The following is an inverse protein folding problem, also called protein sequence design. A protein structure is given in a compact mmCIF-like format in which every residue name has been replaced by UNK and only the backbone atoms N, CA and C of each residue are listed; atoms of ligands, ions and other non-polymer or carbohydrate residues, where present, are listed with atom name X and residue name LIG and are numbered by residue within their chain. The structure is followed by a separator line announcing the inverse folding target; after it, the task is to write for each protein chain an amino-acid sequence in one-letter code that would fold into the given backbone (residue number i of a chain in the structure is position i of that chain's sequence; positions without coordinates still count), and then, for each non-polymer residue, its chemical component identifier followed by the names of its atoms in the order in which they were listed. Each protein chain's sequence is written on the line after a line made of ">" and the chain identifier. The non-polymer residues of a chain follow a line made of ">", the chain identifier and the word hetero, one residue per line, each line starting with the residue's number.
data_IF_864007011075
#
_entry.id   IF_864007011075
#
_cell.length_a   1.000
_cell.length_b   1.000
_cell.length_c   1.000
_cell.angle_alpha   90.00
_cell.angle_beta   90.00
_cell.angle_gamma   90.00
#
_symmetry.space_group_name_H-M   'P 1'
#
loop_
_entity.id
_entity.type
_entity.pdbx_description
1 polymer ?
#
# COMPACT_ATOMS: atom_id res chain seq x y z
N UNK A 1 13.33 -0.81 -3.00
CA UNK A 1 12.93 -1.89 -3.60
C UNK A 1 13.58 -3.34 -2.77
N UNK A 2 12.18 -3.96 -2.26
CA UNK A 2 12.55 -5.42 -0.98
C UNK A 2 12.94 -6.59 -2.37
N UNK A 3 13.87 -7.33 -1.76
CA UNK A 3 14.35 -8.52 -2.38
C UNK A 3 12.84 -9.20 -2.49
N UNK A 4 12.82 -10.35 -4.22
CA UNK A 4 12.07 -11.49 -3.60
C UNK A 4 12.27 -12.46 -3.63
N UNK A 5 13.54 -12.66 -1.94
CA UNK A 5 13.55 -13.68 -1.60
C UNK A 5 12.72 -14.62 -0.78
N UNK A 6 11.79 -15.68 -0.96
CA UNK A 6 10.88 -16.21 -0.34
C UNK A 6 10.02 -15.55 -0.24
N UNK A 7 9.52 -15.16 -1.73
CA UNK A 7 8.04 -14.46 -2.20
C UNK A 7 8.02 -15.28 -3.73
N UNK A 8 6.90 -16.05 -3.35
CA UNK A 8 6.15 -16.69 -4.22
C UNK A 8 5.19 -15.69 -5.56
N UNK A 9 5.28 -16.16 -7.13
CA UNK A 9 4.44 -15.01 -7.66
C UNK A 9 3.11 -15.09 -6.83
N UNK A 10 2.42 -16.24 -7.06
CA UNK A 10 0.65 -15.98 -6.35
C UNK A 10 0.61 -15.19 -5.02
N UNK A 11 1.70 -15.48 -4.25
CA UNK A 11 1.81 -14.28 -3.16
C UNK A 11 1.56 -13.15 -3.38
N UNK A 12 2.72 -12.70 -4.23
CA UNK A 12 2.66 -11.07 -4.59
C UNK A 12 1.76 -10.87 -5.75
N UNK A 13 0.89 -11.55 -6.50
CA UNK A 13 -0.44 -11.25 -7.21
C UNK A 13 -1.29 -10.92 -6.49
N UNK A 14 -1.52 -11.72 -5.32
CA UNK A 14 -2.53 -11.26 -4.33
C UNK A 14 -2.43 -10.24 -4.10
N UNK A 15 -1.22 -9.25 -3.76
CA UNK A 15 -1.32 -8.11 -3.32
C UNK A 15 -2.24 -7.16 -4.10
N UNK A 16 -2.14 -7.16 -5.33
CA UNK A 16 -3.36 -6.12 -5.93
C UNK A 16 -4.39 -6.46 -6.23
N UNK A 17 -4.60 -7.65 -6.00
CA UNK A 17 -5.97 -8.40 -6.14
C UNK A 17 -6.94 -8.01 -4.51
N UNK A 18 -5.97 -8.12 -3.75
CA UNK A 18 -6.90 -8.08 -2.27
C UNK A 18 -7.01 -5.97 -2.28
N UNK A 19 -7.32 -5.92 -0.63
CA UNK A 19 -7.26 -3.95 -0.07
C UNK A 19 -5.89 -4.21 0.09
N UNK A 20 -6.11 -2.48 0.30
CA UNK A 20 -4.93 -1.97 0.84
C UNK A 20 -4.88 -2.16 2.68
N UNK A 21 -5.14 -2.66 3.40
CA UNK A 21 -5.61 -3.56 4.81
C UNK A 21 -5.12 -4.61 4.61
N UNK A 22 -5.36 -5.44 3.48
CA UNK A 22 -4.56 -7.01 2.92
C UNK A 22 -2.80 -6.90 2.72
N UNK A 23 -2.64 -5.51 1.64
CA UNK A 23 -0.89 -5.79 1.49
C UNK A 23 -0.21 -4.95 2.88
N UNK A 24 -0.81 -4.31 3.53
CA UNK A 24 -0.46 -4.02 4.25
C UNK A 24 0.23 -4.82 5.85
N UNK A 25 -0.56 -5.75 5.89
CA UNK A 25 -0.31 -7.23 6.92
C UNK A 25 0.83 -8.43 6.43
N UNK A 26 1.12 -7.79 5.17
CA UNK A 26 2.53 -8.97 4.67
C UNK A 26 3.48 -8.14 4.23
N UNK A 27 4.66 -8.28 5.34
CA UNK A 27 5.89 -7.83 5.11
C UNK A 27 6.17 -7.26 4.24
N UNK A 28 6.47 -8.09 2.85
CA UNK A 28 7.03 -7.78 1.85
C UNK A 28 5.81 -6.41 1.20
N UNK A 29 4.73 -7.12 1.23
CA UNK A 29 3.93 -6.49 0.24
C UNK A 29 3.61 -5.06 0.83
N UNK A 30 4.05 -5.03 2.07
CA UNK A 30 3.86 -3.33 2.86
C UNK A 30 5.04 -2.80 2.05
N UNK A 31 6.66 -3.36 2.48
CA UNK A 31 7.94 -3.09 1.53
C UNK A 31 7.80 -2.26 0.39
N UNK A 32 6.99 -3.01 -0.42
CA UNK A 32 7.07 -2.76 -1.73
C UNK A 32 6.03 -1.64 -2.26
N UNK A 33 5.15 -1.71 -1.17
CA UNK A 33 3.56 -0.40 -0.97
C UNK A 33 4.54 0.87 -0.28
N UNK A 34 5.24 1.14 0.28
CA UNK A 34 6.29 1.75 0.99
C UNK A 34 7.19 2.59 -0.38
N UNK A 35 7.92 1.75 -0.91
CA UNK A 35 8.42 2.06 -1.80
C UNK A 35 7.72 3.30 -3.38
N UNK A 36 5.95 2.43 -3.26
CA UNK A 36 5.76 3.08 -4.24
C UNK A 36 4.94 4.53 -3.75
N UNK A 37 4.80 4.34 -2.40
CA UNK A 37 4.32 5.34 -1.80
C UNK A 37 5.46 6.95 -1.91
N UNK A 38 7.00 6.00 -1.68
CA UNK A 38 7.67 7.17 -1.91
C UNK A 38 8.47 8.03 -3.23
N UNK A 39 8.18 7.10 -4.00
CA UNK A 39 8.03 7.90 -5.51
C UNK A 39 6.81 8.65 -5.63
N UNK A 40 5.77 8.00 -5.38
CA UNK A 40 4.46 9.24 -5.47
C UNK A 40 4.77 10.32 -4.40
N UNK A 41 5.65 10.36 -3.44
CA UNK A 41 5.69 11.62 -2.83
C UNK A 41 4.20 11.80 -1.80
N UNK A 42 4.15 10.81 -1.35
CA UNK A 42 2.82 10.47 -0.21
C UNK A 42 3.22 9.25 0.56
N UNK A 43 4.27 9.01 1.08
CA UNK A 43 4.65 7.96 1.98
C UNK A 43 4.70 8.66 3.26
N UNK A 44 4.53 9.96 3.91
CA UNK A 44 3.75 10.69 4.99
C UNK A 44 2.44 9.96 5.33
N UNK A 45 1.63 9.32 4.22
CA UNK A 45 -0.19 9.14 4.73
C UNK A 45 0.46 7.67 5.93
N UNK A 46 1.25 7.03 5.60
CA UNK A 46 1.24 5.75 5.67
C UNK A 46 2.26 5.49 7.08
N UNK A 47 3.32 6.28 7.11
CA UNK A 47 4.07 7.15 8.14
C UNK A 47 3.23 7.70 9.56
N UNK A 48 2.23 8.48 8.91
CA UNK A 48 1.45 8.69 10.28
C UNK A 48 0.64 7.92 10.81
N UNK A 49 -0.19 7.24 9.98
CA UNK A 49 -1.20 6.19 10.61
C UNK A 49 -0.36 5.16 11.41
N UNK A 50 0.73 5.09 11.13
CA UNK A 50 1.66 4.09 11.80
C UNK A 50 2.13 4.77 13.12
N UNK A 51 2.59 5.97 13.05
CA UNK A 51 3.00 6.89 14.28
C UNK A 51 1.76 7.25 15.67
N UNK A 52 0.14 7.55 14.48
CA UNK A 52 -0.74 7.01 15.62
C UNK A 52 -1.02 5.56 16.40
N UNK A 53 -0.75 4.30 15.46
CA UNK A 53 -0.86 2.91 16.15
C UNK A 53 0.49 2.90 16.81
N UNK A 54 1.56 3.24 16.89
CA UNK A 54 2.34 3.44 18.36
C UNK A 54 1.74 4.41 19.20
N UNK A 55 1.38 5.53 19.37
CA UNK A 55 0.89 6.41 20.23
C UNK A 55 0.12 5.74 21.08
N UNK A 56 -1.02 4.65 20.55
CA UNK A 56 -2.19 3.87 21.28
C UNK A 56 -1.38 2.79 22.30
N UNK A 57 -0.27 2.25 22.00
CA UNK A 57 0.33 1.51 22.50
C UNK A 57 1.23 1.73 23.71
N UNK A 58 1.85 3.16 23.49
CA UNK A 58 2.86 4.28 24.94
C UNK A 58 1.70 3.78 26.08
N UNK A 59 2.38 3.50 27.04
CA UNK A 59 1.90 3.43 28.41
C UNK A 59 2.30 4.73 28.99
N UNK A 60 3.35 5.32 28.72
CA UNK A 60 4.03 6.02 29.85
C UNK A 60 2.78 7.71 29.29
N UNK A 61 2.68 8.37 29.92
CA UNK A 61 1.39 9.79 29.41
C UNK A 61 2.95 10.75 29.11
N UNK A 62 4.12 11.03 29.78
CA UNK A 62 4.62 12.01 29.52
C UNK A 62 5.83 12.24 28.11
N UNK A 63 5.69 10.66 27.69
CA UNK A 63 6.20 10.20 26.21
C UNK A 63 5.33 10.23 25.74
N UNK A 64 3.96 9.91 25.74
CA UNK A 64 2.80 10.11 25.16
C UNK A 64 2.16 11.52 24.09
N UNK A 65 2.47 12.09 25.44
CA UNK A 65 2.55 13.32 25.44
C UNK A 65 3.32 14.42 24.46
N UNK A 66 4.76 13.77 24.58
CA UNK A 66 5.38 14.48 24.15
C UNK A 66 5.88 13.80 22.04
N UNK A 67 5.19 12.40 22.19
CA UNK A 67 4.97 11.86 20.74
C UNK A 67 4.03 12.51 20.20
N UNK A 68 2.98 12.48 21.24
CA UNK A 68 1.27 13.57 20.16
C UNK A 68 1.91 14.24 19.40
N UNK A 69 2.36 15.47 20.14
CA UNK A 69 2.92 16.82 19.69
C UNK A 69 3.86 16.78 18.58
N UNK A 70 5.04 15.74 18.29
CA UNK A 70 5.97 15.49 17.65
C UNK A 70 4.78 15.02 15.82
N UNK A 71 4.63 14.07 16.51
CA UNK A 71 3.35 13.27 15.70
C UNK A 71 2.69 14.74 14.29
N UNK A 72 1.86 15.79 15.30
CA UNK A 72 0.81 17.04 14.63
C UNK A 72 2.26 17.78 13.87
N UNK A 73 3.27 17.95 14.67
CA UNK A 73 4.69 18.93 14.22
C UNK A 73 4.88 18.16 13.05
N UNK A 74 5.25 17.29 12.78
CA UNK A 74 5.91 16.53 11.49
C UNK A 74 4.79 15.97 10.22
N UNK A 75 3.49 15.54 10.44
CA UNK A 75 2.41 15.21 9.82
C UNK A 75 2.00 16.18 9.32
N UNK A 76 1.15 17.34 10.10
CA UNK A 76 -0.21 17.99 9.91
C UNK A 76 0.36 18.84 8.71
N UNK A 77 1.46 19.69 8.06
CA UNK A 77 1.96 19.92 7.17
C UNK A 77 1.54 19.65 5.85
N UNK A 78 2.13 17.93 5.92
CA UNK A 78 1.79 17.13 4.34
C UNK A 78 0.99 16.38 4.37
N UNK A 79 0.15 16.07 5.22
CA UNK A 79 -1.25 15.01 5.00
C UNK A 79 -2.55 15.86 4.65
N UNK A 80 -3.10 15.65 3.30
CA UNK A 80 -4.11 15.94 3.20
C UNK A 80 -5.54 15.86 3.95
N UNK A 81 -5.97 16.80 4.68
CA UNK A 81 -6.86 16.67 6.03
C UNK A 81 -7.76 18.06 5.91
N UNK A 82 -9.34 17.02 5.82
CA UNK A 82 -10.51 18.25 6.41
C UNK A 82 -9.91 19.46 7.53
N UNK A 83 -10.64 20.58 7.37
CA UNK A 83 -10.32 21.59 8.59
C UNK A 83 -10.95 20.52 10.02
N UNK A 84 -12.20 20.08 10.08
CA UNK A 84 -12.81 19.36 11.70
C UNK A 84 -11.39 18.39 11.67
N UNK A 85 -10.91 17.21 10.58
CA UNK A 85 -9.98 16.65 10.93
C UNK A 85 -8.51 17.12 11.93
N UNK A 86 -8.20 18.27 10.97
CA UNK A 86 -7.05 19.06 12.02
C UNK A 86 -7.25 19.82 12.53
N UNK A 87 -8.47 20.34 13.06
CA UNK A 87 -8.70 21.04 14.72
C UNK A 87 -8.56 19.85 15.60
N UNK A 88 -9.65 18.80 15.59
CA UNK A 88 -9.08 17.45 16.22
C UNK A 88 -7.80 17.03 16.61
N UNK A 89 -6.79 17.40 15.48
CA UNK A 89 -5.57 16.95 16.20
C UNK A 89 -4.70 17.85 16.64
N UNK A 90 -5.39 19.33 16.72
CA UNK A 90 -4.63 20.09 17.49
C UNK A 90 -5.00 20.41 18.52
N UNK A 91 -6.70 20.36 18.80
CA UNK A 91 -7.23 19.89 20.58
C UNK A 91 -6.86 18.76 20.90
N UNK A 92 -6.61 17.77 20.47
CA UNK A 92 -5.75 16.64 21.32
C UNK A 92 -4.59 16.68 21.68
N UNK A 93 -3.55 17.20 21.78
CA UNK A 93 -2.31 17.85 21.97
C UNK A 93 -2.30 18.76 23.11
N UNK A 94 -3.08 19.78 22.75
CA UNK A 94 -3.12 20.96 23.93
C UNK A 94 -3.66 19.88 25.19
N UNK A 95 -4.80 19.09 24.99
CA UNK A 95 -5.35 18.57 26.09
C UNK A 95 -4.15 18.08 27.69
N UNK A 96 -4.46 17.74 28.42
CA UNK A 96 -3.30 17.73 29.99
C UNK A 96 -3.17 16.13 29.43
N UNK A 97 -4.20 15.21 28.89
CA UNK A 97 -4.40 13.83 28.71
C UNK A 97 -4.57 13.66 27.75
N UNK A 98 -3.95 12.87 26.87
CA UNK A 98 -3.39 12.61 25.61
C UNK A 98 -4.44 11.57 25.38
N UNK A 99 -5.21 12.01 24.43
CA UNK A 99 -6.54 10.55 24.38
C UNK A 99 -5.68 10.21 22.81
N UNK A 100 -5.89 9.12 22.28
CA UNK A 100 -5.65 9.12 20.67
C UNK A 100 -6.39 8.51 19.89
N UNK A 101 -7.35 8.88 20.93
CA UNK A 101 -9.58 8.82 20.21
C UNK A 101 -9.19 10.22 18.74
N UNK A 102 -8.63 11.74 20.15
CA UNK A 102 -8.46 12.58 19.02
C UNK A 102 -8.01 12.49 17.66
N UNK A 103 -7.29 11.17 17.16
CA UNK A 103 -6.74 11.47 16.26
C UNK A 103 -7.25 10.16 15.13
N UNK A 104 -8.64 10.29 15.73
CA UNK A 104 -9.41 8.83 14.66
C UNK A 104 -10.32 9.45 13.53
N UNK A 105 -10.54 10.55 13.78
CA UNK A 105 -10.70 11.23 12.95
C UNK A 105 -9.75 11.14 11.43
N UNK A 106 -8.90 12.13 11.65
CA UNK A 106 -7.68 12.60 10.88
C UNK A 106 -7.04 10.73 10.10
N UNK A 107 -6.71 10.22 10.66
CA UNK A 107 -6.66 8.81 10.51
C UNK A 107 -6.88 7.91 9.74
N UNK A 108 -8.57 8.36 10.02
CA UNK A 108 -9.14 7.73 8.62
C UNK A 108 -9.70 8.63 7.46
N UNK A 109 -9.36 9.68 7.34
CA UNK A 109 -9.48 10.56 6.53
C UNK A 109 -7.85 10.17 5.43
N UNK A 110 -6.87 9.93 6.26
CA UNK A 110 -5.55 9.21 5.28
C UNK A 110 -5.84 7.68 5.03
N UNK A 111 -6.80 7.30 6.01
CA UNK A 111 -6.70 5.84 5.54
C UNK A 111 -7.14 5.45 4.06
N UNK A 112 -8.33 6.22 4.43
CA UNK A 112 -9.39 6.92 2.89
C UNK A 112 -8.49 6.92 1.78
N UNK A 113 -7.56 7.88 1.92
CA UNK A 113 -6.82 8.52 1.26
C UNK A 113 -5.91 7.17 0.30
N UNK A 114 -5.19 6.70 1.76
CA UNK A 114 -4.11 4.94 1.08
C UNK A 114 -5.26 4.17 0.42
N UNK A 115 -6.44 3.92 0.95
CA UNK A 115 -7.47 2.59 0.21
C UNK A 115 -8.09 3.26 -1.42
N UNK A 116 -8.34 4.62 -1.27
CA UNK A 116 -8.66 4.95 -2.41
C UNK A 116 -8.39 5.98 -4.01
N UNK A 117 -7.40 5.92 -3.42
CA UNK A 117 -6.18 7.17 -4.08
C UNK A 117 -5.03 6.17 -4.87
N UNK A 118 -4.28 6.22 -3.41
CA UNK A 118 -2.57 5.55 -3.54
C UNK A 118 -2.69 3.96 -3.91
N UNK A 119 -3.58 3.30 -3.18
CA UNK A 119 -3.57 2.22 -3.67
C UNK A 119 -3.94 1.22 -4.72
N UNK A 120 -5.08 2.13 -5.73
CA UNK A 120 -4.93 1.70 -6.93
C UNK A 120 -4.10 2.27 -8.10
N UNK A 121 -3.50 3.28 -7.78
CA UNK A 121 -2.48 3.61 -7.94
C UNK A 121 -1.29 2.64 -8.29
N UNK A 122 -1.01 1.88 -6.72
CA UNK A 122 0.49 0.55 -7.03
C UNK A 122 -0.25 -0.34 -7.50
N UNK A 123 -1.45 -0.93 -7.77
CA UNK A 123 -1.52 -1.87 -8.36
C UNK A 123 -1.19 -1.84 -10.13
N UNK A 124 -1.35 -0.35 -10.62
CA UNK A 124 -0.53 -0.26 -11.77
C UNK A 124 0.68 -0.17 -11.74
N UNK A 125 1.37 0.91 -10.60
CA UNK A 125 2.31 0.89 -10.73
C UNK A 125 3.56 0.21 -11.52
N UNK A 126 4.26 0.68 -12.08
CA UNK A 126 5.47 -0.21 -12.90
C UNK A 126 6.68 -0.66 -11.80
N UNK A 127 6.52 -0.13 -10.74
CA UNK A 127 7.57 -0.50 -9.36
C UNK A 127 6.41 -1.83 -8.83
N UNK A 128 5.16 -2.25 -8.92
CA UNK A 128 4.55 -3.53 -8.76
C UNK A 128 5.01 -4.18 -9.62
N UNK A 129 4.48 -4.13 -11.55
CA UNK A 129 4.80 -4.81 -12.37
C UNK A 129 6.08 -5.70 -12.99
N UNK A 130 6.76 -4.78 -12.38
CA UNK A 130 8.49 -4.83 -12.43
C UNK A 130 9.04 -6.11 -11.30
N UNK A 131 8.16 -5.96 -9.90
CA UNK A 131 8.46 -6.87 -9.08
C UNK A 131 7.51 -8.76 -8.93
N UNK A 132 6.53 -8.38 -9.67
CA UNK A 132 5.74 -9.71 -10.19
C UNK A 132 6.57 -10.27 -11.99
N UNK A 133 7.39 -9.14 -12.49
CA UNK A 133 8.22 -9.95 -13.41
C UNK A 133 9.64 -10.11 -12.95
N UNK A 134 10.19 -9.94 -12.01
CA UNK A 134 11.57 -10.32 -11.02
C UNK A 134 10.94 -11.81 -10.45
N UNK A 135 10.18 -12.21 -9.96
CA UNK A 135 9.60 -13.58 -9.55
C UNK A 135 9.34 -14.55 -10.82
N UNK A 136 8.64 -14.16 -11.79
CA UNK A 136 8.28 -14.70 -13.07
C UNK A 136 8.55 -13.95 -14.34
N UNK A 137 9.70 -14.43 -14.73
CA UNK A 137 10.19 -13.53 -15.86
C UNK A 137 9.07 -13.60 -17.32
N UNK A 138 8.96 -12.59 -17.98
CA UNK A 138 7.51 -13.01 -19.07
C UNK A 138 8.15 -14.03 -20.06
N UNK A 139 9.50 -14.72 -20.17
CA UNK A 139 9.90 -15.21 -20.92
C UNK A 139 9.91 -16.77 -20.71
N UNK A 140 9.53 -16.94 -19.15
CA UNK A 140 9.40 -18.19 -18.45
C UNK A 140 7.64 -18.25 -18.11
N UNK A 141 7.05 -17.16 -17.88
CA UNK A 141 5.75 -17.34 -18.01
C UNK A 141 5.25 -18.09 -19.39
N UNK A 142 5.59 -17.38 -20.61
CA UNK A 142 5.17 -17.60 -22.05
C UNK A 142 5.49 -19.08 -22.22
N UNK A 143 6.81 -19.66 -22.11
CA UNK A 143 7.69 -20.72 -22.40
C UNK A 143 6.43 -22.02 -21.37
N UNK A 144 6.14 -21.39 -19.91
CA UNK A 144 5.05 -22.30 -19.28
C UNK A 144 3.99 -22.27 -19.63
N UNK A 145 3.21 -21.51 -20.63
CA UNK A 145 2.05 -21.22 -21.14
C UNK A 145 1.73 -21.80 -22.67
N UNK A 146 2.84 -21.88 -23.60
CA UNK A 146 3.06 -22.94 -24.64
C UNK A 146 3.25 -24.28 -24.14
N UNK A 147 4.19 -24.20 -23.48
CA UNK A 147 4.33 -26.11 -22.34
C UNK A 147 3.01 -26.61 -22.32
N UNK A 148 2.20 -26.07 -21.61
CA UNK A 148 1.15 -26.04 -20.92
C UNK A 148 -0.05 -26.08 -21.93
N UNK A 149 -0.56 -25.57 -23.06
CA UNK A 149 -0.82 -25.56 -24.27
C UNK A 149 -0.99 -26.75 -25.34
N UNK A 150 0.55 -26.99 -25.31
CA UNK A 150 0.89 -28.02 -26.15
C UNK A 150 0.93 -29.57 -25.09
N UNK A 151 0.80 -29.40 -23.77
CA UNK A 151 0.52 -30.66 -23.14
C UNK A 151 -1.29 -31.07 -23.08
N UNK A 152 -2.29 -30.31 -22.99
CA UNK A 152 -3.46 -30.28 -22.76
C UNK A 152 -3.87 -30.16 -24.50
N UNK A 153 -2.79 -30.30 -25.41
CA UNK A 153 -3.42 -30.79 -27.05
C UNK A 153 -4.67 -29.68 -27.42
N UNK A 154 -4.50 -28.23 -27.50
CA UNK A 154 -5.10 -27.44 -28.08
C UNK A 154 -7.03 -27.79 -27.59
N UNK A 155 -7.24 -28.37 -26.80
CA UNK A 155 -8.87 -28.21 -25.95
C UNK A 155 -9.12 -27.70 -25.11
N UNK A 156 -8.45 -26.73 -24.44
CA UNK A 156 -9.23 -25.82 -23.93
C UNK A 156 -8.70 -24.14 -24.00
N UNK A 157 -9.61 -23.49 -24.88
CA UNK A 157 -9.21 -22.03 -24.41
C UNK A 157 -10.31 -21.46 -23.16
N UNK A 158 -9.29 -21.33 -22.24
CA UNK A 158 -9.88 -20.47 -21.15
C UNK A 158 -8.78 -19.98 -20.01
N UNK A 159 -7.59 -19.75 -20.57
CA UNK A 159 -6.77 -19.04 -19.44
C UNK A 159 -5.60 -17.80 -20.18
N UNK A 160 -6.12 -17.19 -21.09
CA UNK A 160 -5.71 -15.85 -21.81
C UNK A 160 -6.81 -14.95 -21.26
N UNK A 161 -6.48 -14.42 -19.77
CA UNK A 161 -6.96 -13.23 -19.42
C UNK A 161 -5.85 -12.24 -19.36
N UNK A 162 -4.93 -12.34 -19.54
CA UNK A 162 -3.57 -11.67 -18.97
C UNK A 162 -2.76 -11.51 -20.57
N UNK A 163 -3.49 -12.48 -21.04
CA UNK A 163 -2.38 -11.98 -22.79
C UNK A 163 -3.33 -10.92 -23.87
N UNK A 164 -4.67 -10.82 -23.77
CA UNK A 164 -5.26 -9.96 -24.36
C UNK A 164 -5.76 -8.75 -24.27
N UNK A 165 -5.41 -8.01 -23.28
CA UNK A 165 -5.66 -6.60 -22.84
C UNK A 165 -4.37 -5.73 -23.50
N UNK A 166 -3.43 -6.01 -24.08
CA UNK A 166 -2.83 -5.49 -24.76
C UNK A 166 -2.81 -5.44 -26.21
N UNK A 167 -3.23 -6.62 -27.31
CA UNK A 167 -3.89 -6.18 -28.53
C UNK A 167 -4.51 -5.83 -29.15
N UNK A 168 -5.47 -5.04 -28.02
CA UNK A 168 -6.46 -4.03 -28.73
C UNK A 168 -5.93 -2.62 -28.55
N UNK A 169 -4.91 -2.00 -27.85
CA UNK A 169 -4.25 -1.08 -27.76
C UNK A 169 -3.19 -0.67 -28.65
N UNK A 170 -2.46 -1.06 -29.25
CA UNK A 170 -0.81 -1.58 -29.90
C UNK A 170 -1.67 -0.55 -31.61
N UNK A 171 -3.15 -0.47 -32.05
CA UNK A 171 -2.93 -0.15 -33.22
C UNK A 171 -3.98 0.93 -33.41
N UNK A 172 -3.17 2.21 -33.08
CA UNK A 172 -3.27 3.20 -33.70
C UNK A 172 -1.90 4.43 -33.81
#
# INVERSE_FOLDING_TARGET
>A
MPDTVGVEYPRAASWASGSCAAVLKDEKGCQLFRCFLYEALAEENLSFVEAVDKLKKMKNTDEKKTYAKEIVQLYSPYINLSSGAMKSLKDAVESENVDSEGFAAAVKEVKRLLENDQFPRFRRSEIYLNYLEELLPRAYAERWATSFEALLGNHVSSCTAIIRYENQAGSY
#
